data_IF_064684578826
#
_entry.id   IF_064684578826
#
_cell.length_a   1.000
_cell.length_b   1.000
_cell.length_c   1.000
_cell.angle_alpha   90.00
_cell.angle_beta   90.00
_cell.angle_gamma   90.00
#
_symmetry.space_group_name_H-M   'P 1'
#
loop_
_entity.id
_entity.type
_entity.pdbx_description
1 polymer ?
#
# COMPACT_ATOMS: atom_id res chain seq x y z
N UNK A 1 14.54 -5.72 5.64
CA UNK A 1 15.02 -5.75 3.74
C UNK A 1 15.10 -4.34 3.83
N UNK A 2 16.39 -4.44 3.41
CA UNK A 2 16.88 -2.78 2.60
C UNK A 2 16.19 -2.41 1.17
N UNK A 3 15.49 -1.31 1.23
CA UNK A 3 15.25 -1.16 0.17
C UNK A 3 15.63 0.16 -0.73
N UNK A 4 16.56 0.41 -1.64
CA UNK A 4 16.78 1.46 -2.45
C UNK A 4 16.27 2.05 -3.61
N UNK A 5 15.60 2.99 -3.43
CA UNK A 5 15.02 3.58 -4.71
C UNK A 5 15.61 4.50 -5.43
N UNK A 6 15.35 4.30 -7.13
CA UNK A 6 16.62 5.51 -7.43
C UNK A 6 15.70 6.00 -9.00
N UNK A 7 15.13 7.35 -7.77
CA UNK A 7 14.42 8.46 -8.28
C UNK A 7 14.61 10.14 -8.69
N UNK A 8 14.14 10.96 -9.29
CA UNK A 8 14.36 12.05 -9.80
C UNK A 8 13.72 13.06 -9.41
N UNK A 9 12.08 12.07 -9.80
CA UNK A 9 10.37 12.89 -8.89
C UNK A 9 10.70 13.21 -8.06
N UNK A 10 10.52 14.44 -6.87
CA UNK A 10 10.44 14.65 -5.44
C UNK A 10 9.39 14.33 -4.97
N UNK A 11 7.63 14.11 -5.67
CA UNK A 11 6.86 13.68 -5.34
C UNK A 11 6.98 11.85 -5.11
N UNK A 12 7.16 11.37 -5.92
CA UNK A 12 7.39 10.07 -6.29
C UNK A 12 8.27 9.67 -5.06
N UNK A 13 9.25 10.72 -4.69
CA UNK A 13 10.63 10.37 -3.31
C UNK A 13 9.67 10.15 -2.45
N UNK A 14 8.49 11.47 -2.29
CA UNK A 14 7.78 11.51 -0.99
C UNK A 14 7.02 10.77 -0.70
N UNK A 15 6.09 9.93 -1.87
CA UNK A 15 5.05 8.59 -1.74
C UNK A 15 5.28 7.98 -1.15
N UNK A 16 7.05 7.30 -1.76
CA UNK A 16 7.50 6.16 -1.42
C UNK A 16 7.64 5.75 -0.47
N UNK A 17 8.78 7.34 0.35
CA UNK A 17 9.40 7.31 1.53
C UNK A 17 8.06 7.08 2.82
N UNK A 18 6.98 7.87 2.73
CA UNK A 18 5.82 7.62 3.46
C UNK A 18 5.08 6.11 2.92
N UNK A 19 4.55 5.94 2.06
CA UNK A 19 4.13 4.09 2.06
C UNK A 19 5.25 2.94 2.46
N UNK A 20 6.50 3.10 2.40
CA UNK A 20 7.03 1.85 2.42
C UNK A 20 8.43 2.16 3.43
N UNK A 21 8.42 3.55 4.26
CA UNK A 21 8.82 3.58 5.68
C UNK A 21 8.44 2.69 6.41
N UNK A 22 7.03 2.65 6.74
CA UNK A 22 6.70 1.72 7.79
C UNK A 22 6.78 0.18 7.82
N UNK A 23 7.43 -0.20 6.53
CA UNK A 23 7.51 -1.59 6.65
C UNK A 23 9.05 -2.17 6.14
N UNK A 24 9.90 -1.11 5.15
CA UNK A 24 11.16 -1.31 4.77
C UNK A 24 12.23 -0.22 5.14
N UNK A 25 13.30 -0.82 5.17
CA UNK A 25 14.36 0.67 5.64
C UNK A 25 13.98 1.21 3.61
N UNK A 26 13.85 2.18 3.69
CA UNK A 26 13.94 2.76 2.27
C UNK A 26 15.37 3.99 2.27
N UNK A 27 15.62 3.67 1.36
CA UNK A 27 17.07 4.53 0.73
C UNK A 27 16.68 5.07 -0.75
N UNK A 28 17.25 6.14 -0.88
CA UNK A 28 16.93 6.99 -1.94
C UNK A 28 18.37 7.32 -2.81
N UNK A 29 18.28 6.73 -4.45
CA UNK A 29 19.83 7.40 -4.92
C UNK A 29 18.49 8.30 -5.68
N UNK A 30 19.91 9.67 -5.61
CA UNK A 30 19.33 10.83 -6.04
C UNK A 30 20.75 11.50 -7.54
N UNK A 31 20.33 11.74 -8.32
CA UNK A 31 21.79 12.58 -9.26
C UNK A 31 21.81 13.67 -8.50
N UNK A 32 20.00 14.45 -8.69
CA UNK A 32 20.38 16.06 -8.13
C UNK A 32 20.62 16.29 -7.03
N UNK A 33 21.43 17.05 -6.53
CA UNK A 33 22.39 17.66 -5.55
C UNK A 33 21.18 18.69 -4.39
N UNK A 34 20.57 19.64 -5.52
CA UNK A 34 19.50 20.57 -5.54
C UNK A 34 18.31 20.15 -4.80
N UNK A 35 17.66 18.57 -5.04
CA UNK A 35 16.70 17.80 -4.71
C UNK A 35 17.42 17.20 -4.02
N UNK A 36 18.62 16.46 -3.59
CA UNK A 36 18.60 16.04 -2.62
C UNK A 36 18.49 17.00 -1.03
N UNK A 37 18.97 18.30 -1.19
CA UNK A 37 19.16 18.74 -0.10
C UNK A 37 17.39 19.26 0.25
N UNK A 38 16.69 19.48 -0.19
CA UNK A 38 15.32 20.19 -0.05
C UNK A 38 14.64 18.47 0.71
N UNK A 39 15.27 17.31 0.49
CA UNK A 39 14.91 16.20 0.62
C UNK A 39 15.31 15.90 2.42
N UNK A 40 16.35 16.81 2.75
CA UNK A 40 17.04 16.52 3.64
C UNK A 40 15.91 16.67 5.28
N UNK A 41 15.00 17.43 4.86
CA UNK A 41 13.90 17.88 6.38
C UNK A 41 12.59 16.79 6.60
N UNK A 42 12.69 15.72 5.24
CA UNK A 42 12.12 14.87 4.76
C UNK A 42 12.36 13.12 6.18
N UNK A 43 13.04 13.17 6.62
CA UNK A 43 14.21 12.17 7.49
C UNK A 43 13.99 10.98 6.57
N UNK A 44 14.59 11.28 4.79
CA UNK A 44 14.79 10.42 4.27
C UNK A 44 16.18 10.05 4.00
N UNK A 45 16.70 8.85 4.06
CA UNK A 45 18.11 8.58 3.36
C UNK A 45 18.41 8.58 2.23
N UNK A 46 19.01 9.51 1.67
CA UNK A 46 19.63 10.21 0.55
C UNK A 46 21.56 10.07 0.28
N UNK A 47 21.16 8.88 -0.91
CA UNK A 47 22.83 8.96 -1.69
C UNK A 47 22.67 10.08 -2.72
N UNK A 48 23.61 10.72 -2.88
CA UNK A 48 23.79 11.57 -3.91
C UNK A 48 25.14 10.62 -4.99
N UNK A 49 24.33 10.26 -6.41
CA UNK A 49 25.29 9.47 -7.26
C UNK A 49 24.63 10.03 -8.46
N UNK A 50 25.52 9.26 -9.22
CA UNK A 50 24.93 8.84 -11.19
C UNK A 50 24.11 7.33 -10.88
N UNK A 51 22.83 7.09 -11.16
CA UNK A 51 22.60 6.32 -10.92
C UNK A 51 23.00 5.14 -12.44
N UNK A 52 23.77 5.86 -13.22
CA UNK A 52 24.23 4.91 -14.30
C UNK A 52 25.93 3.93 -13.89
N UNK A 53 25.80 4.73 -12.95
CA UNK A 53 27.43 3.74 -12.44
C UNK A 53 27.68 3.05 -11.24
N UNK A 54 28.17 2.21 -11.26
CA UNK A 54 28.55 0.57 -9.92
C UNK A 54 28.67 1.52 -9.00
N UNK A 55 29.71 2.51 -8.67
CA UNK A 55 30.26 2.94 -7.62
C UNK A 55 29.29 3.62 -6.99
N UNK A 56 28.28 4.28 -7.52
CA UNK A 56 26.86 4.65 -7.05
C UNK A 56 26.43 3.51 -6.00
N UNK A 57 25.66 2.69 -6.46
CA UNK A 57 25.70 1.36 -5.60
C UNK A 57 26.43 0.71 -4.51
N UNK A 58 27.79 0.71 -4.80
CA UNK A 58 28.40 0.36 -3.71
C UNK A 58 28.40 1.31 -2.72
N UNK A 59 28.39 2.62 -2.99
CA UNK A 59 28.52 3.43 -1.72
C UNK A 59 26.90 3.65 -1.16
N UNK A 60 26.04 3.01 -1.62
CA UNK A 60 24.71 2.99 -1.20
C UNK A 60 24.44 0.99 -0.56
N UNK A 61 26.08 0.54 -0.51
CA UNK A 61 25.96 -0.77 0.09
C UNK A 61 24.66 -1.51 -0.61
N UNK A 62 24.57 -2.14 -2.00
CA UNK A 62 23.92 -2.57 -2.66
C UNK A 62 24.97 -3.93 -2.72
N UNK A 63 23.10 -4.67 -2.41
CA UNK A 63 23.77 -6.46 -2.14
C UNK A 63 22.80 -7.24 -3.16
N UNK A 64 23.46 -8.53 -2.88
CA UNK A 64 21.89 -9.70 -3.52
C UNK A 64 20.68 -9.56 -2.36
N UNK A 65 20.54 -9.08 -1.23
CA UNK A 65 19.10 -8.88 -0.84
C UNK A 65 18.46 -7.98 -0.21
N UNK A 66 19.00 -6.64 -0.98
CA UNK A 66 18.61 -5.33 -1.42
C UNK A 66 17.90 -5.27 -2.69
N UNK A 67 16.19 -4.91 -2.26
CA UNK A 67 15.44 -4.37 -3.39
C UNK A 67 15.78 -3.00 -4.05
N UNK A 68 15.62 -2.71 -5.53
CA UNK A 68 15.90 -2.02 -6.04
C UNK A 68 14.59 -1.69 -6.94
N UNK A 69 14.28 -0.56 -6.30
CA UNK A 69 13.24 0.03 -7.32
C UNK A 69 13.77 1.27 -8.06
N UNK A 70 13.53 1.26 -9.07
CA UNK A 70 14.02 1.79 -10.39
C UNK A 70 12.98 2.98 -11.02
N UNK A 71 12.76 4.21 -11.09
CA UNK A 71 11.87 5.19 -11.66
C UNK A 71 11.93 4.52 -12.88
N UNK A 72 10.92 4.37 -13.59
CA UNK A 72 11.13 4.47 -15.05
C UNK A 72 9.82 5.88 -15.77
N UNK A 73 9.98 6.93 -16.26
CA UNK A 73 9.42 7.80 -16.96
C UNK A 73 8.97 7.12 -18.18
N UNK A 74 9.17 6.29 -18.79
CA UNK A 74 9.25 5.62 -20.05
C UNK A 74 10.01 6.66 -21.22
N UNK A 75 10.70 7.39 -20.50
CA UNK A 75 11.72 8.62 -21.95
C UNK A 75 12.88 8.04 -21.96
N UNK A 76 13.51 7.41 -21.26
CA UNK A 76 14.50 6.27 -21.45
C UNK A 76 14.93 5.07 -21.15
N UNK A 77 15.96 4.56 -21.83
CA UNK A 77 15.74 3.30 -21.32
C UNK A 77 16.92 3.04 -19.98
N UNK A 78 16.07 1.94 -19.24
CA UNK A 78 16.46 1.47 -17.72
C UNK A 78 17.99 0.80 -17.54
N UNK A 79 18.47 0.13 -18.73
CA UNK A 79 19.50 -0.61 -19.63
C UNK A 79 20.57 -0.68 -18.50
N UNK A 80 20.96 1.38 -18.62
CA UNK A 80 22.24 1.20 -18.40
C UNK A 80 22.68 1.51 -16.78
N UNK A 81 21.27 1.55 -16.14
CA UNK A 81 20.95 1.51 -14.55
C UNK A 81 21.18 0.23 -14.33
N UNK A 82 20.11 -0.77 -14.65
CA UNK A 82 19.89 -1.81 -14.54
C UNK A 82 21.19 -2.78 -14.62
N UNK A 83 22.21 -2.78 -15.73
CA UNK A 83 23.54 -2.94 -15.63
C UNK A 83 24.07 -2.54 -14.85
N UNK A 84 24.47 -0.92 -14.04
CA UNK A 84 25.18 -0.78 -12.90
C UNK A 84 24.97 -1.44 -11.62
N UNK A 85 23.56 -1.80 -11.32
CA UNK A 85 22.81 -2.33 -10.18
C UNK A 85 23.27 -3.74 -10.20
N UNK A 86 23.79 -4.58 -11.26
CA UNK A 86 24.35 -5.82 -11.64
C UNK A 86 25.68 -6.21 -10.91
N UNK A 87 26.23 -5.49 -11.97
CA UNK A 87 27.29 -5.04 -11.52
C UNK A 87 28.11 -4.60 -9.66
N UNK A 88 27.14 -4.18 -9.30
CA UNK A 88 27.22 -3.69 -7.66
C UNK A 88 26.60 -5.16 -7.17
N UNK A 89 25.87 -5.93 -7.82
CA UNK A 89 25.93 -7.58 -6.82
C UNK A 89 24.11 -7.29 -6.86
N UNK A 90 23.62 -6.38 -7.23
CA UNK A 90 22.20 -6.03 -6.93
C UNK A 90 21.37 -7.33 -7.93
N UNK A 91 20.31 -8.29 -7.22
CA UNK A 91 19.66 -8.91 -8.33
C UNK A 91 18.14 -8.88 -7.96
N UNK A 92 17.63 -8.40 -7.41
CA UNK A 92 15.93 -8.12 -6.69
C UNK A 92 15.98 -6.44 -7.52
N UNK A 93 15.97 -6.57 -9.03
CA UNK A 93 15.58 -4.99 -9.24
C UNK A 93 13.72 -4.90 -10.01
N UNK A 94 13.11 -3.81 -9.71
CA UNK A 94 12.00 -3.79 -10.11
C UNK A 94 11.89 -2.12 -10.37
N UNK A 95 11.19 -2.28 -12.17
CA UNK A 95 11.20 -0.75 -12.90
C UNK A 95 9.37 -0.20 -12.18
N UNK A 96 9.67 0.78 -11.52
CA UNK A 96 8.70 1.50 -11.31
C UNK A 96 8.33 2.23 -12.20
N UNK A 97 6.50 2.21 -12.69
CA UNK A 97 5.64 2.81 -13.93
C UNK A 97 5.71 4.11 -12.96
N UNK A 98 5.99 5.14 -13.27
CA UNK A 98 5.22 6.62 -12.83
C UNK A 98 4.69 7.58 -13.48
N UNK A 99 4.86 7.07 -14.77
CA UNK A 99 3.55 7.75 -15.68
C UNK A 99 2.46 6.75 -16.25
N UNK A 100 2.67 6.66 -17.70
CA UNK A 100 1.19 5.64 -18.66
C UNK A 100 2.40 4.59 -18.43
N UNK A 101 1.07 3.23 -17.95
CA UNK A 101 1.46 2.16 -18.39
C UNK A 101 2.55 1.77 -19.48
N UNK A 102 3.26 1.09 -19.65
CA UNK A 102 4.12 0.93 -20.92
C UNK A 102 3.13 0.59 -22.24
N UNK A 103 3.61 0.83 -23.57
CA UNK A 103 2.85 0.34 -24.34
C UNK A 103 2.85 -1.55 -24.08
N UNK A 104 2.14 -2.52 -24.91
CA UNK A 104 2.39 -3.36 -25.07
C UNK A 104 3.69 -4.19 -25.10
N UNK A 105 3.76 -3.46 -26.49
CA UNK A 105 5.25 -3.57 -26.87
C UNK A 105 6.58 -3.44 -26.53
N UNK A 106 6.51 -2.21 -25.54
CA UNK A 106 7.82 -2.52 -24.62
C UNK A 106 7.48 -2.97 -23.14
N UNK A 107 6.37 -3.58 -23.15
CA UNK A 107 6.16 -4.20 -22.04
C UNK A 107 6.75 -5.64 -22.51
N UNK A 108 6.68 -5.98 -23.65
CA UNK A 108 6.68 -7.98 -24.05
C UNK A 108 8.81 -7.35 -24.65
N UNK A 109 9.02 -6.42 -25.13
CA UNK A 109 10.62 -6.22 -24.97
C UNK A 109 10.68 -5.95 -23.35
N UNK A 110 10.84 -5.66 -22.99
CA UNK A 110 11.48 -6.31 -21.39
C UNK A 110 11.07 -6.96 -20.61
N UNK A 111 10.30 -8.07 -20.80
CA UNK A 111 9.85 -9.05 -20.28
C UNK A 111 11.14 -10.05 -21.15
N UNK A 112 11.10 -9.85 -22.44
CA UNK A 112 11.74 -11.04 -23.32
C UNK A 112 13.22 -10.80 -22.91
N UNK A 113 13.84 -9.41 -22.80
CA UNK A 113 15.07 -9.07 -22.75
C UNK A 113 15.84 -9.04 -21.40
N UNK A 114 14.96 -8.44 -19.88
CA UNK A 114 15.11 -8.89 -18.87
C UNK A 114 14.44 -9.56 -17.55
N UNK A 115 13.75 -10.46 -17.96
CA UNK A 115 13.13 -11.57 -17.54
C UNK A 115 13.04 -11.69 -15.81
N UNK A 116 14.30 -11.38 -15.43
CA UNK A 116 14.66 -11.13 -13.68
C UNK A 116 13.66 -10.24 -13.24
N UNK A 117 13.37 -9.20 -13.97
CA UNK A 117 13.30 -7.57 -13.72
C UNK A 117 11.44 -7.73 -13.39
N UNK A 118 11.25 -7.29 -12.26
CA UNK A 118 9.99 -6.81 -11.54
C UNK A 118 9.34 -6.14 -12.60
N UNK A 119 8.04 -5.33 -12.17
CA UNK A 119 7.44 -4.30 -12.77
C UNK A 119 5.83 -4.19 -11.78
N UNK A 120 6.13 -2.75 -11.32
CA UNK A 120 5.62 -2.01 -10.22
C UNK A 120 4.72 -0.95 -10.84
N UNK A 121 3.81 -0.53 -11.11
CA UNK A 121 3.09 0.25 -11.15
C UNK A 121 2.45 1.12 -10.29
N UNK A 122 2.83 2.61 -10.27
CA UNK A 122 2.91 3.79 -8.79
C UNK A 122 1.39 3.43 -8.92
N UNK A 123 0.50 4.00 -9.53
CA UNK A 123 -0.76 4.06 -9.85
C UNK A 123 -1.57 2.78 -8.87
N UNK A 124 -0.82 1.68 -8.94
CA UNK A 124 -1.48 0.44 -8.61
C UNK A 124 -1.05 -0.07 -6.68
N UNK A 125 0.19 0.74 -6.83
CA UNK A 125 0.61 0.95 -5.11
C UNK A 125 -0.13 1.73 -4.79
N UNK A 126 -0.74 3.16 -4.98
CA UNK A 126 -1.57 4.08 -4.81
C UNK A 126 -3.09 3.87 -4.45
N UNK A 127 -3.40 2.88 -5.51
CA UNK A 127 -5.10 2.11 -5.35
C UNK A 127 -4.81 1.61 -4.34
N UNK A 128 -4.08 0.40 -3.85
CA UNK A 128 -4.21 -0.11 -3.12
C UNK A 128 -4.12 0.32 -1.54
N UNK A 129 -3.27 1.41 -1.50
CA UNK A 129 -3.34 2.61 -0.25
C UNK A 129 -4.21 3.18 0.05
N UNK A 130 -4.83 3.75 -0.91
CA UNK A 130 -5.60 4.42 -1.25
C UNK A 130 -7.30 4.17 -0.85
N UNK A 131 -7.37 2.84 -1.65
CA UNK A 131 -8.55 1.76 -1.53
C UNK A 131 -8.92 1.50 -0.04
N UNK A 132 -7.99 0.75 0.73
CA UNK A 132 -8.19 0.59 2.10
C UNK A 132 -8.32 1.69 2.87
N UNK A 133 -8.01 2.93 2.60
CA UNK A 133 -8.71 4.13 3.46
C UNK A 133 -9.43 4.58 3.33
N UNK A 134 -10.12 4.66 2.04
CA UNK A 134 -11.17 4.58 1.58
C UNK A 134 -12.36 4.10 2.16
N UNK A 135 -12.33 2.71 1.99
CA UNK A 135 -13.36 1.90 2.55
C UNK A 135 -13.72 1.85 4.00
N UNK A 136 -12.22 2.08 5.14
CA UNK A 136 -12.08 2.51 6.32
C UNK A 136 -13.13 3.82 6.49
N UNK A 137 -12.93 5.01 5.53
CA UNK A 137 -13.54 6.46 5.84
C UNK A 137 -14.81 5.66 5.59
N UNK A 138 -15.28 5.18 4.24
CA UNK A 138 -16.85 4.75 3.94
C UNK A 138 -17.28 3.84 5.25
N UNK A 139 -16.94 2.78 5.71
CA UNK A 139 -17.26 2.15 6.93
C UNK A 139 -17.34 2.79 7.94
N UNK A 140 -16.40 3.65 8.39
CA UNK A 140 -16.80 4.87 9.56
C UNK A 140 -18.21 5.63 8.82
N UNK A 141 -18.10 6.29 7.87
CA UNK A 141 -19.12 7.23 7.84
C UNK A 141 -20.26 6.16 7.58
N UNK A 142 -20.61 5.06 7.15
CA UNK A 142 -21.61 4.72 7.18
C UNK A 142 -22.49 4.41 8.98
N UNK A 143 -21.48 3.89 9.69
CA UNK A 143 -21.50 3.82 11.37
C UNK A 143 -22.05 4.79 12.21
N UNK A 144 -21.69 6.20 11.62
CA UNK A 144 -21.54 7.29 11.99
C UNK A 144 -22.75 7.69 11.50
N UNK A 145 -23.58 7.50 10.15
CA UNK A 145 -24.79 7.55 10.10
C UNK A 145 -25.71 6.68 10.51
N UNK A 146 -25.88 5.33 11.11
CA UNK A 146 -26.64 4.54 11.61
C UNK A 146 -27.21 5.40 13.20
N UNK A 147 -25.83 5.15 13.32
CA UNK A 147 -25.76 5.68 14.76
C UNK A 147 -26.66 7.26 15.21
N UNK A 148 -26.55 8.64 13.80
CA UNK A 148 -27.36 9.84 14.11
C UNK A 148 -29.06 8.90 13.67
N UNK A 149 -29.18 7.96 13.04
CA UNK A 149 -30.68 7.63 12.45
C UNK A 149 -31.05 6.76 13.96
N UNK A 150 -30.52 6.02 15.00
CA UNK A 150 -30.93 5.62 15.71
C UNK A 150 -30.53 6.51 17.32
N UNK A 151 -30.43 7.58 17.33
CA UNK A 151 -29.82 8.09 18.22
C UNK A 151 -31.24 9.03 19.45
N UNK A 152 -32.06 9.77 18.58
CA UNK A 152 -32.86 9.50 19.03
C UNK A 152 -34.45 8.22 19.61
N UNK A 153 -33.65 6.84 19.45
CA UNK A 153 -34.66 6.04 19.89
C UNK A 153 -34.30 5.41 20.79
N UNK A 154 -35.41 5.35 21.83
CA UNK A 154 -35.30 4.75 23.02
C UNK A 154 -34.74 3.65 23.29
N UNK A 155 -35.14 2.61 22.01
CA UNK A 155 -34.71 1.16 22.11
C UNK A 155 -35.28 0.62 20.52
N UNK A 156 -33.97 0.12 20.31
CA UNK A 156 -33.69 -0.97 18.90
C UNK A 156 -33.54 -2.22 18.62
N UNK A 157 -34.91 -2.76 18.01
CA UNK A 157 -34.65 -3.85 17.69
C UNK A 157 -33.70 -4.38 16.62
N UNK A 158 -33.01 -5.58 16.91
CA UNK A 158 -32.28 -6.23 16.40
C UNK A 158 -32.66 -7.70 15.89
N UNK A 159 -33.12 -7.11 14.84
CA UNK A 159 -34.22 -8.42 14.35
C UNK A 159 -32.91 -9.56 13.02
N UNK A 160 -32.90 -10.52 13.88
CA UNK A 160 -32.12 -11.79 12.78
C UNK A 160 -33.13 -12.58 11.94
N UNK A 161 -32.38 -13.24 11.28
CA UNK A 161 -32.92 -14.30 9.88
C UNK A 161 -33.47 -15.27 10.80
N UNK A 162 -34.92 -16.23 10.36
CA UNK A 162 -35.24 -17.48 11.70
C UNK A 162 -33.66 -18.55 11.76
N UNK A 163 -34.57 -19.06 12.86
CA UNK A 163 -33.37 -20.29 13.16
C UNK A 163 -31.93 -19.52 13.02
N UNK A 164 -31.44 -18.21 13.71
CA UNK A 164 -30.15 -17.93 13.43
C UNK A 164 -28.76 -18.95 13.93
N UNK A 165 -27.94 -18.98 13.07
CA UNK A 165 -26.80 -19.42 13.62
C UNK A 165 -25.39 -18.74 14.22
N UNK A 166 -24.66 -19.02 14.58
CA UNK A 166 -23.49 -18.23 15.50
C UNK A 166 -23.17 -17.04 15.00
N UNK A 167 -23.03 -17.25 13.40
CA UNK A 167 -22.58 -16.21 12.89
C UNK A 167 -23.68 -14.90 12.76
N UNK A 168 -24.75 -15.05 12.89
CA UNK A 168 -25.90 -14.02 12.82
C UNK A 168 -26.14 -13.39 14.22
N UNK A 169 -25.88 -14.06 15.31
CA UNK A 169 -26.00 -13.83 16.84
C UNK A 169 -24.27 -12.91 17.11
N UNK A 170 -23.23 -13.18 16.04
CA UNK A 170 -22.54 -12.51 16.65
C UNK A 170 -22.11 -11.13 15.72
N UNK A 171 -22.83 -11.23 14.89
CA UNK A 171 -22.98 -10.31 13.74
C UNK A 171 -24.35 -9.14 14.26
N UNK A 172 -25.46 -9.69 15.16
CA UNK A 172 -25.92 -8.60 15.92
C UNK A 172 -25.43 -8.03 16.87
N UNK A 173 -24.56 -9.12 18.21
CA UNK A 173 -23.89 -8.42 18.76
C UNK A 173 -22.86 -7.31 18.44
N UNK A 174 -22.38 -7.41 17.22
CA UNK A 174 -21.69 -6.97 16.76
C UNK A 174 -21.92 -5.43 16.40
N UNK A 175 -23.30 -5.01 15.88
CA UNK A 175 -24.13 -4.50 15.31
C UNK A 175 -24.82 -3.21 16.41
N UNK A 176 -24.85 -4.07 17.74
CA UNK A 176 -25.34 -3.37 19.02
C UNK A 176 -24.33 -3.00 19.88
N UNK A 177 -23.19 -3.57 19.67
CA UNK A 177 -22.21 -3.00 20.09
C UNK A 177 -21.60 -1.58 19.33
N UNK A 178 -21.59 -2.22 17.73
CA UNK A 178 -21.25 -0.11 17.22
C UNK A 178 -22.37 0.70 17.12
N UNK A 179 -23.36 0.60 17.41
CA UNK A 179 -24.21 1.47 18.08
C UNK A 179 -24.07 1.80 19.18
N UNK A 180 -23.37 1.80 20.09
CA UNK A 180 -23.04 2.18 21.56
C UNK A 180 -24.26 1.86 22.73
N UNK A 181 -25.28 0.89 22.37
CA UNK A 181 -25.92 -0.02 22.64
C UNK A 181 -25.99 -0.85 23.87
N UNK A 182 -26.62 -0.90 25.41
CA UNK A 182 -26.99 -1.66 26.15
C UNK A 182 -27.73 -2.83 26.03
N UNK A 183 -28.10 -4.05 26.19
CA UNK A 183 -28.97 -5.11 26.24
C UNK A 183 -30.28 -4.40 26.40
N UNK A 184 -30.60 -3.55 27.65
CA UNK A 184 -31.86 -3.39 27.45
C UNK A 184 -31.91 -2.21 26.88
N UNK A 185 -31.22 -1.22 26.01
CA UNK A 185 -31.74 -0.53 24.86
C UNK A 185 -31.77 -1.17 23.23
N UNK A 186 -30.45 -2.46 23.34
CA UNK A 186 -30.95 -2.99 22.34
C UNK A 186 -30.77 -4.16 21.90
N UNK A 187 -32.70 -4.97 22.13
CA UNK A 187 -32.60 -6.03 21.92
C UNK A 187 -32.43 -6.94 20.57
N UNK A 188 -31.88 -8.06 20.76
CA UNK A 188 -31.41 -9.04 19.91
C UNK A 188 -32.17 -10.27 19.60
N UNK A 189 -33.43 -10.28 18.47
CA UNK A 189 -34.64 -11.45 18.71
C UNK A 189 -34.65 -12.26 17.27
N UNK A 190 -35.43 -13.29 17.34
CA UNK A 190 -35.77 -13.57 16.32
C UNK A 190 -36.78 -13.83 16.12
N UNK A 191 -37.89 -14.75 15.04
CA UNK A 191 -39.15 -14.40 15.53
C UNK A 191 -39.81 -16.47 15.73
N UNK A 192 -38.85 -17.19 15.35
CA UNK A 192 -38.83 -19.04 15.98
C UNK A 192 -38.11 -18.81 16.97
N UNK A 193 -37.28 -18.58 17.44
CA UNK A 193 -36.14 -18.84 18.78
C UNK A 193 -35.15 -19.04 18.51
N UNK A 194 -34.50 -19.59 19.25
CA UNK A 194 -33.04 -20.56 18.64
C UNK A 194 -32.78 -21.91 18.89
N UNK A 195 -33.07 -22.60 17.98
CA UNK A 195 -33.46 -24.02 17.69
C UNK A 195 -32.01 -24.63 17.52
N UNK A 196 -30.87 -23.76 17.18
CA UNK A 196 -29.31 -24.68 16.97
C UNK A 196 -28.54 -25.24 18.63
N UNK A 197 -28.01 -26.11 19.33
CA UNK A 197 -27.92 -26.70 20.19
C UNK A 197 -26.42 -25.54 20.25
N UNK A 198 -25.97 -25.36 19.38
CA UNK A 198 -24.53 -24.11 19.25
C UNK A 198 -24.67 -23.32 19.49
N UNK A 199 -26.09 -22.50 19.64
CA UNK A 199 -26.40 -21.08 20.18
C UNK A 199 -27.00 -20.86 21.21
#
# INVERSE_FOLDING_TARGET
MKCLAVCQDELVIRILAKALKPTLNVEFLIEDRLLARRLHDAEVTVHIGNPHTMESYLRAAVDASTCVLVEDTGRRSPRRTMEAIRDAGGILVYLLDVGHPPSPRRQEELRTRSPEVGHLALADLLRGALGAELDRSMTRARVQQYQRYLADADRVLILLHNDPDPDAMASGLALRNLLHRTKTTAIIGAFQGIARPET
#
